data_IF_305073767167
#
_entry.id   IF_305073767167
#
_cell.length_a   1.000
_cell.length_b   1.000
_cell.length_c   1.000
_cell.angle_alpha   90.00
_cell.angle_beta   90.00
_cell.angle_gamma   90.00
#
_symmetry.space_group_name_H-M   'P 1'
#
loop_
_entity.id
_entity.type
_entity.pdbx_description
1 polymer ?
#
# COMPACT_ATOMS: atom_id res chain seq x y z
N UNK A 1 30.85 -15.50 6.12
CA UNK A 1 30.88 -15.29 7.54
C UNK A 1 29.35 -14.53 7.61
N UNK A 2 28.44 -14.50 8.47
CA UNK A 2 27.56 -13.81 8.54
C UNK A 2 27.52 -13.16 9.90
N UNK A 3 28.20 -12.30 10.18
CA UNK A 3 29.05 -11.83 11.46
C UNK A 3 28.71 -10.28 11.80
N UNK A 4 27.95 -9.78 10.82
CA UNK A 4 27.66 -8.40 10.13
C UNK A 4 26.45 -8.16 10.42
N UNK A 5 25.59 -7.01 10.94
CA UNK A 5 24.06 -6.94 10.60
C UNK A 5 23.47 -6.59 9.49
N UNK A 6 22.52 -7.01 9.44
CA UNK A 6 21.85 -7.39 7.45
C UNK A 6 20.36 -6.57 8.47
N UNK A 7 19.58 -5.30 7.84
CA UNK A 7 18.20 -5.17 7.93
C UNK A 7 17.32 -6.39 7.62
N UNK A 8 16.60 -6.78 8.49
CA UNK A 8 15.73 -8.05 7.83
C UNK A 8 14.69 -7.46 6.76
N UNK A 9 14.24 -6.14 6.05
CA UNK A 9 14.03 -5.81 5.60
C UNK A 9 14.49 -6.31 3.58
N UNK A 10 16.01 -6.54 3.80
CA UNK A 10 16.63 -6.57 3.02
C UNK A 10 16.59 -8.33 2.43
N UNK A 11 16.85 -9.10 3.74
CA UNK A 11 17.24 -10.55 3.46
C UNK A 11 16.17 -11.17 3.74
N UNK A 12 14.92 -10.58 4.35
CA UNK A 12 14.12 -11.51 4.55
C UNK A 12 12.56 -11.05 4.35
N UNK A 13 11.67 -9.59 4.00
CA UNK A 13 10.77 -9.46 3.69
C UNK A 13 10.58 -9.07 2.56
N UNK A 14 11.33 -7.82 1.83
CA UNK A 14 11.12 -7.14 0.48
C UNK A 14 11.46 -7.66 -0.59
N UNK A 15 10.79 -7.53 -1.92
CA UNK A 15 10.79 -8.46 -2.93
C UNK A 15 12.26 -7.93 -3.73
N UNK A 16 12.87 -8.77 -4.54
CA UNK A 16 13.91 -8.42 -5.17
C UNK A 16 13.97 -7.34 -6.20
N UNK A 17 12.71 -6.87 -6.37
CA UNK A 17 12.84 -5.73 -7.67
C UNK A 17 12.33 -4.78 -6.70
N UNK A 18 11.30 -4.22 -5.83
CA UNK A 18 11.91 -3.29 -4.85
C UNK A 18 13.18 -2.97 -3.93
N UNK A 19 14.12 -3.91 -3.72
CA UNK A 19 15.78 -3.73 -3.37
C UNK A 19 16.17 -3.36 -4.77
N UNK A 20 15.94 -3.82 -6.02
CA UNK A 20 16.73 -2.95 -7.12
C UNK A 20 16.57 -1.56 -7.19
N UNK A 21 15.33 -1.65 -7.25
CA UNK A 21 15.26 0.18 -7.17
C UNK A 21 15.97 0.97 -6.09
N UNK A 22 16.03 0.93 -5.27
CA UNK A 22 16.85 1.42 -4.22
C UNK A 22 18.05 0.53 -4.03
N UNK A 23 18.93 0.45 -4.92
CA UNK A 23 20.41 0.06 -5.07
C UNK A 23 21.32 0.76 -5.61
N UNK A 24 22.39 0.66 -5.03
CA UNK A 24 23.74 1.42 -5.64
C UNK A 24 23.65 1.49 -7.30
N UNK A 25 23.60 0.16 -7.69
CA UNK A 25 23.13 0.01 -9.32
C UNK A 25 22.20 0.98 -9.80
N UNK A 26 21.12 0.60 -9.50
CA UNK A 26 20.35 2.09 -9.97
C UNK A 26 19.96 3.20 -10.15
N UNK A 27 20.80 3.56 -8.87
CA UNK A 27 20.80 5.13 -8.23
C UNK A 27 22.30 5.42 -9.43
N UNK A 28 23.59 4.93 -9.03
CA UNK A 28 24.57 5.34 -10.25
C UNK A 28 24.29 5.28 -11.81
N UNK A 29 23.90 4.18 -11.91
CA UNK A 29 23.40 4.37 -13.48
C UNK A 29 22.08 5.10 -13.77
N UNK A 30 21.34 6.13 -12.79
CA UNK A 30 20.64 7.16 -12.81
C UNK A 30 21.67 8.20 -13.26
N UNK A 31 22.49 8.65 -12.29
CA UNK A 31 23.29 9.50 -12.54
C UNK A 31 23.87 9.65 -13.66
N UNK A 32 24.12 8.54 -14.17
CA UNK A 32 25.03 8.43 -15.74
C UNK A 32 23.97 9.08 -17.06
N UNK A 33 22.87 8.72 -16.86
CA UNK A 33 21.65 8.78 -17.58
C UNK A 33 21.34 10.13 -17.14
N UNK A 34 21.47 11.35 -16.31
CA UNK A 34 21.00 12.53 -15.90
C UNK A 34 22.12 13.11 -16.19
N UNK A 35 23.44 12.47 -15.89
CA UNK A 35 24.31 13.43 -16.51
C UNK A 35 24.42 13.10 -18.68
N UNK A 36 24.26 12.55 -19.23
CA UNK A 36 24.08 11.97 -20.65
C UNK A 36 22.67 13.23 -20.65
N UNK A 37 21.71 13.44 -20.33
CA UNK A 37 20.74 14.08 -20.84
C UNK A 37 20.67 15.57 -20.19
N UNK A 38 21.87 15.99 -19.51
CA UNK A 38 22.56 17.21 -19.49
C UNK A 38 23.13 17.39 -20.91
N UNK A 39 24.17 16.65 -20.77
CA UNK A 39 25.28 17.26 -22.14
C UNK A 39 24.89 17.26 -23.33
N UNK A 40 23.50 15.85 -24.05
CA UNK A 40 22.55 16.23 -24.87
C UNK A 40 21.67 17.76 -25.08
N UNK A 41 21.23 17.95 -23.78
CA UNK A 41 20.59 19.30 -23.84
C UNK A 41 21.15 20.45 -24.41
N UNK A 42 22.50 20.44 -23.16
CA UNK A 42 23.40 21.86 -23.66
C UNK A 42 23.93 21.25 -24.97
N UNK A 43 24.59 20.49 -25.43
CA UNK A 43 24.55 20.53 -27.14
C UNK A 43 23.48 21.22 -27.65
N UNK A 44 22.20 20.31 -28.07
CA UNK A 44 21.30 21.17 -28.59
C UNK A 44 20.72 22.57 -28.55
N UNK A 45 20.71 22.84 -27.13
CA UNK A 45 20.76 24.50 -27.16
C UNK A 45 22.11 25.20 -27.55
N UNK A 46 23.22 24.59 -28.36
CA UNK A 46 24.66 25.09 -28.91
C UNK A 46 25.53 25.03 -28.15
N UNK A 47 25.84 24.87 -26.88
CA UNK A 47 26.89 24.52 -25.98
C UNK A 47 28.25 23.16 -27.51
N UNK A 48 29.56 23.74 -27.00
CA UNK A 48 30.43 23.18 -27.63
C UNK A 48 30.33 21.53 -27.20
N UNK A 49 29.39 21.16 -27.50
CA UNK A 49 29.90 19.36 -26.86
C UNK A 49 29.59 18.38 -28.30
N UNK A 50 30.23 17.73 -28.27
CA UNK A 50 30.57 16.46 -29.65
C UNK A 50 29.83 15.83 -29.58
N UNK A 51 29.39 14.53 -31.03
CA UNK A 51 28.91 13.38 -30.70
C UNK A 51 29.63 12.33 -30.61
N UNK A 52 30.94 12.88 -30.51
CA UNK A 52 31.73 11.50 -29.88
C UNK A 52 31.71 11.31 -28.37
N UNK A 53 31.62 12.85 -27.70
CA UNK A 53 31.52 12.85 -26.70
C UNK A 53 30.62 12.34 -25.99
N UNK A 54 29.23 12.29 -26.33
CA UNK A 54 27.87 11.72 -25.88
C UNK A 54 27.78 10.41 -26.30
N UNK A 55 28.42 9.85 -27.43
CA UNK A 55 28.62 8.39 -27.93
C UNK A 55 29.48 7.62 -26.78
N UNK A 56 30.90 8.42 -26.14
CA UNK A 56 31.34 7.92 -25.51
C UNK A 56 30.88 7.55 -23.95
N UNK A 57 30.14 8.87 -23.23
CA UNK A 57 29.10 8.89 -22.43
C UNK A 57 27.80 7.46 -22.44
N UNK A 58 27.76 7.34 -22.87
CA UNK A 58 26.28 6.70 -23.80
C UNK A 58 26.84 5.32 -23.46
N UNK A 59 28.06 5.16 -24.35
CA UNK A 59 29.01 3.16 -23.94
C UNK A 59 29.30 2.97 -22.86
N UNK A 60 29.39 3.91 -21.99
CA UNK A 60 29.93 3.31 -20.35
C UNK A 60 28.61 4.14 -19.11
N UNK A 61 27.64 4.15 -20.00
CA UNK A 61 26.50 4.38 -18.66
C UNK A 61 25.84 2.99 -17.67
N UNK A 62 26.03 2.12 -18.20
CA UNK A 62 25.68 0.46 -17.58
C UNK A 62 27.17 0.62 -16.26
N UNK A 63 28.22 0.40 -16.67
CA UNK A 63 29.27 -0.05 -16.38
C UNK A 63 29.84 0.46 -15.32
N UNK A 64 28.92 1.09 -13.86
CA UNK A 64 29.71 1.29 -13.00
C UNK A 64 31.18 0.96 -12.27
N UNK A 65 32.34 1.31 -12.53
CA UNK A 65 33.63 1.31 -11.79
C UNK A 65 33.35 1.93 -10.42
N UNK A 66 33.02 0.91 -9.53
CA UNK A 66 32.95 1.42 -7.93
C UNK A 66 34.29 1.41 -7.15
N UNK A 67 35.16 0.45 -7.48
CA UNK A 67 36.35 0.42 -7.53
C UNK A 67 37.53 1.94 -7.15
N UNK A 68 37.16 2.75 -8.27
CA UNK A 68 37.76 3.72 -8.57
C UNK A 68 37.01 4.86 -7.86
N UNK A 69 35.65 4.98 -7.98
CA UNK A 69 34.58 5.67 -7.36
C UNK A 69 35.26 5.74 -5.51
N UNK A 70 35.02 4.65 -5.06
CA UNK A 70 35.47 4.16 -3.74
C UNK A 70 36.63 4.87 -3.37
N UNK A 71 37.83 4.29 -3.90
CA UNK A 71 39.05 4.74 -4.19
C UNK A 71 38.99 6.61 -3.52
N UNK A 72 38.05 7.63 -4.55
CA UNK A 72 38.62 8.70 -5.41
C UNK A 72 37.36 9.28 -3.98
N UNK A 73 36.47 8.68 -3.42
CA UNK A 73 35.65 9.57 -2.15
C UNK A 73 36.86 8.93 -0.64
N UNK A 74 37.19 8.24 -0.87
CA UNK A 74 38.59 8.07 0.63
C UNK A 74 39.27 9.75 0.46
N UNK A 75 39.80 9.70 -0.98
CA UNK A 75 40.27 10.82 -1.00
C UNK A 75 39.67 12.21 -0.60
N UNK A 76 38.74 12.62 -1.54
CA UNK A 76 38.12 14.21 -1.41
C UNK A 76 36.51 13.87 -0.57
N UNK A 77 36.12 13.15 -0.03
CA UNK A 77 35.14 13.16 0.70
C UNK A 77 33.84 13.67 0.50
N UNK A 78 33.78 13.02 -0.60
CA UNK A 78 32.19 13.84 -1.64
C UNK A 78 31.87 12.82 -2.60
N UNK A 79 31.21 12.08 -2.86
CA UNK A 79 30.00 11.09 -3.75
C UNK A 79 29.90 11.31 -5.06
N UNK A 80 29.28 12.61 -5.56
CA UNK A 80 29.42 12.78 -6.48
C UNK A 80 30.47 12.99 -7.55
N UNK A 81 31.45 14.01 -6.54
CA UNK A 81 32.58 14.16 -7.39
C UNK A 81 33.57 13.23 -7.65
N UNK A 82 33.53 12.31 -6.52
CA UNK A 82 33.90 10.59 -7.05
C UNK A 82 33.64 9.81 -7.97
N UNK A 83 32.18 9.78 -8.71
CA UNK A 83 31.61 9.45 -9.57
C UNK A 83 31.99 9.62 -11.22
N UNK A 84 32.22 11.41 -10.53
CA UNK A 84 32.29 12.01 -12.02
C UNK A 84 33.73 12.35 -12.10
N UNK A 85 34.42 11.62 -11.33
CA UNK A 85 36.15 11.36 -11.92
C UNK A 85 35.97 10.12 -12.26
N UNK A 86 35.29 8.84 -11.38
CA UNK A 86 35.31 7.39 -11.89
C UNK A 86 34.93 7.47 -13.36
N UNK A 87 33.61 8.22 -13.68
CA UNK A 87 33.10 8.50 -15.08
C UNK A 87 33.75 8.81 -15.93
N UNK A 88 34.71 10.17 -15.94
CA UNK A 88 35.76 10.38 -16.43
C UNK A 88 37.08 9.95 -16.62
N UNK A 89 37.69 8.83 -16.39
CA UNK A 89 38.51 7.68 -16.49
C UNK A 89 38.02 6.88 -17.57
N UNK A 90 36.31 6.38 -17.57
CA UNK A 90 36.35 5.51 -18.58
C UNK A 90 36.04 6.66 -19.72
N UNK A 91 35.25 7.82 -19.85
CA UNK A 91 35.42 8.24 -21.01
C UNK A 91 36.30 9.91 -20.71
N UNK A 92 37.59 9.71 -21.21
CA UNK A 92 38.18 10.57 -21.17
C UNK A 92 38.02 11.90 -22.66
N UNK A 93 37.37 11.90 -23.47
CA UNK A 93 36.78 13.09 -24.15
C UNK A 93 35.95 13.26 -24.15
N UNK A 94 35.04 12.92 -23.12
CA UNK A 94 33.64 13.70 -22.28
C UNK A 94 34.09 14.20 -20.97
N UNK A 95 35.36 13.66 -20.54
CA UNK A 95 35.20 14.52 -18.78
C UNK A 95 35.84 15.77 -19.05
N UNK A 96 35.36 16.49 -20.03
CA UNK A 96 35.80 18.19 -19.48
C UNK A 96 34.10 18.22 -19.53
N UNK A 97 33.24 17.61 -20.18
CA UNK A 97 31.68 17.88 -20.13
C UNK A 97 30.43 17.55 -19.29
N UNK A 98 31.15 15.84 -18.48
CA UNK A 98 30.60 15.59 -17.34
C UNK A 98 30.14 16.31 -16.09
N UNK A 99 29.03 16.59 -16.08
CA UNK A 99 28.07 17.62 -14.78
C UNK A 99 28.73 19.45 -15.03
N UNK A 100 28.86 19.43 -16.32
CA UNK A 100 29.06 20.85 -16.35
C UNK A 100 28.22 21.83 -15.81
N UNK A 101 28.18 23.04 -15.16
CA UNK A 101 26.71 23.68 -14.81
C UNK A 101 26.68 23.14 -13.65
N UNK A 102 26.46 21.98 -12.95
CA UNK A 102 25.53 21.09 -12.55
C UNK A 102 26.41 21.50 -11.47
N UNK A 103 25.18 20.68 -9.87
CA UNK A 103 25.39 20.68 -8.35
C UNK A 103 25.55 19.00 -8.26
N UNK A 104 25.72 18.67 -7.15
CA UNK A 104 25.35 17.33 -6.41
C UNK A 104 23.92 16.99 -6.27
N UNK A 105 23.25 18.59 -6.17
CA UNK A 105 21.66 17.58 -6.45
C UNK A 105 21.30 17.85 -7.76
N UNK A 106 21.87 18.04 -8.64
CA UNK A 106 21.33 17.52 -9.99
C UNK A 106 21.31 16.11 -9.64
N UNK A 107 22.17 15.47 -9.72
CA UNK A 107 22.08 14.10 -10.11
C UNK A 107 21.45 13.36 -8.66
N UNK A 108 21.69 13.92 -7.51
CA UNK A 108 21.18 13.37 -6.20
C UNK A 108 19.65 13.59 -6.15
N UNK A 109 19.33 14.68 -6.19
CA UNK A 109 17.67 14.85 -5.68
C UNK A 109 16.84 14.69 -7.27
N UNK A 110 16.86 14.21 -8.03
CA UNK A 110 16.34 14.10 -9.32
C UNK A 110 16.48 12.86 -9.45
N UNK A 111 17.43 11.62 -9.16
CA UNK A 111 17.39 10.28 -9.10
C UNK A 111 16.78 9.91 -7.88
N UNK A 112 16.92 10.75 -6.64
CA UNK A 112 15.93 10.62 -5.69
C UNK A 112 14.58 10.34 -5.92
N UNK A 113 13.78 11.49 -6.67
CA UNK A 113 12.71 11.51 -7.53
C UNK A 113 12.30 10.51 -8.66
N UNK A 114 13.26 9.56 -9.31
CA UNK A 114 13.35 9.03 -9.62
C UNK A 114 12.78 7.26 -9.67
N UNK A 115 13.49 7.80 -8.50
CA UNK A 115 13.78 5.97 -7.35
C UNK A 115 12.09 6.09 -6.72
N UNK A 116 11.92 7.23 -6.28
CA UNK A 116 10.01 7.15 -5.71
C UNK A 116 9.20 7.14 -6.55
N UNK A 117 9.29 7.67 -7.92
CA UNK A 117 8.43 7.09 -9.38
C UNK A 117 8.76 5.61 -9.14
N UNK A 118 9.74 5.26 -9.60
CA UNK A 118 9.75 3.66 -10.34
C UNK A 118 9.39 2.80 -9.12
N UNK A 119 9.57 3.53 -7.85
CA UNK A 119 8.57 2.66 -6.53
C UNK A 119 7.18 2.69 -6.40
N UNK A 120 6.74 3.73 -6.50
CA UNK A 120 5.38 4.12 -6.55
C UNK A 120 4.59 3.47 -7.57
N UNK A 121 5.82 3.21 -8.81
CA UNK A 121 4.74 1.88 -10.44
C UNK A 121 4.43 0.68 -9.87
N UNK A 122 5.68 0.67 -9.14
CA UNK A 122 5.78 -0.61 -8.35
C UNK A 122 4.29 -1.39 -7.66
N UNK A 123 4.51 -0.15 -6.56
CA UNK A 123 2.98 0.09 -5.25
C UNK A 123 1.90 -0.34 -6.14
N UNK A 124 2.04 0.77 -7.43
CA UNK A 124 0.24 0.61 -7.93
C UNK A 124 0.15 -0.72 -8.89
N UNK A 125 1.52 -1.24 -9.20
CA UNK A 125 1.05 -2.87 -9.64
C UNK A 125 0.98 -3.99 -8.61
N UNK A 126 1.16 -3.68 -7.17
CA UNK A 126 0.75 -4.35 -6.10
C UNK A 126 -0.38 -4.34 -5.86
N UNK A 127 -1.18 -3.04 -5.86
CA UNK A 127 -2.58 -2.41 -5.16
C UNK A 127 -3.43 -2.81 -6.50
N UNK A 128 -3.16 -2.45 -7.56
CA UNK A 128 -3.56 -3.52 -8.65
C UNK A 128 -4.04 -5.01 -9.03
N UNK A 129 -3.20 -5.56 -8.21
CA UNK A 129 -3.57 -7.25 -8.13
C UNK A 129 -3.90 -7.57 -6.89
N UNK A 130 -3.89 -6.61 -5.38
CA UNK A 130 -4.43 -6.82 -4.39
C UNK A 130 -6.21 -6.48 -4.39
N UNK A 131 -6.78 -5.62 -4.99
CA UNK A 131 -7.80 -5.01 -5.57
C UNK A 131 -8.59 -5.98 -6.77
N UNK A 132 -7.45 -7.06 -7.06
CA UNK A 132 -8.30 -7.99 -8.16
C UNK A 132 -8.41 -9.15 -7.17
N UNK A 133 -7.73 -9.75 -6.72
CA UNK A 133 -8.04 -10.83 -5.56
C UNK A 133 -9.02 -10.64 -4.76
N UNK A 134 -8.93 -9.39 -4.13
CA UNK A 134 -10.36 -8.85 -3.25
C UNK A 134 -11.40 -8.71 -3.76
N UNK A 135 -11.34 -8.27 -5.03
CA UNK A 135 -12.42 -8.19 -5.54
C UNK A 135 -13.26 -10.01 -6.02
N UNK A 136 -12.18 -10.64 -6.56
CA UNK A 136 -12.92 -12.17 -6.79
C UNK A 136 -13.30 -12.57 -5.66
N UNK A 137 -12.84 -12.52 -4.20
CA UNK A 137 -13.36 -12.99 -3.19
C UNK A 137 -14.16 -12.25 -2.84
N UNK A 138 -14.87 -10.92 -2.53
CA UNK A 138 -15.99 -10.52 -2.08
C UNK A 138 -17.35 -10.78 -3.18
N UNK A 139 -17.24 -11.23 -4.68
CA UNK A 139 -18.14 -11.48 -5.77
C UNK A 139 -18.34 -12.86 -5.17
N UNK A 140 -17.17 -14.04 -5.44
CA UNK A 140 -17.21 -15.38 -4.82
C UNK A 140 -18.17 -15.37 -3.54
N UNK A 141 -17.78 -14.47 -2.60
CA UNK A 141 -18.64 -14.51 -1.09
C UNK A 141 -19.77 -13.72 -0.94
N UNK A 142 -20.60 -12.80 -1.96
CA UNK A 142 -21.56 -12.03 -1.90
C UNK A 142 -22.94 -12.29 -1.18
N UNK A 143 -23.01 -13.67 -1.56
CA UNK A 143 -24.28 -14.32 -1.62
C UNK A 143 -24.27 -14.98 0.13
N UNK A 144 -23.11 -14.97 0.92
CA UNK A 144 -22.81 -15.83 2.02
C UNK A 144 -23.25 -15.03 3.35
N UNK A 145 -24.47 -15.01 4.19
CA UNK A 145 -24.79 -14.64 5.23
C UNK A 145 -23.85 -14.80 6.39
N UNK A 146 -23.42 -14.07 6.92
CA UNK A 146 -22.37 -13.85 8.15
C UNK A 146 -22.65 -13.07 9.63
N UNK A 147 -22.74 -13.22 10.54
CA UNK A 147 -23.35 -12.44 11.65
C UNK A 147 -22.29 -10.96 11.59
N UNK A 148 -22.55 -9.73 11.42
CA UNK A 148 -21.70 -8.91 11.92
C UNK A 148 -21.40 -8.55 13.22
N UNK A 149 -20.20 -7.33 13.36
CA UNK A 149 -19.98 -7.00 14.85
C UNK A 149 -20.43 -5.53 14.60
N UNK A 150 -21.22 -4.56 15.29
CA UNK A 150 -20.53 -3.50 16.12
C UNK A 150 -20.52 -3.75 17.60
N UNK A 151 -18.64 -2.56 18.27
CA UNK A 151 -18.28 -2.59 19.30
C UNK A 151 -17.63 -4.02 19.62
N UNK A 152 -17.94 -5.01 18.62
CA UNK A 152 -17.90 -6.10 18.90
C UNK A 152 -18.40 -7.06 19.55
N UNK A 153 -19.70 -6.62 19.53
CA UNK A 153 -20.81 -7.10 19.96
C UNK A 153 -21.68 -8.01 18.72
N UNK A 154 -22.76 -8.57 18.43
CA UNK A 154 -23.40 -8.96 17.68
C UNK A 154 -24.50 -8.24 17.44
N UNK A 155 -24.44 -8.24 16.32
CA UNK A 155 -25.01 -7.30 15.06
C UNK A 155 -26.04 -7.82 14.05
N UNK A 156 -26.96 -6.92 13.45
CA UNK A 156 -27.83 -7.36 12.23
C UNK A 156 -26.39 -8.28 10.74
N UNK A 157 -27.16 -9.16 10.70
CA UNK A 157 -26.02 -9.82 9.28
C UNK A 157 -25.86 -8.81 8.68
N UNK A 158 -24.80 -9.53 7.93
CA UNK A 158 -24.15 -9.12 6.63
C UNK A 158 -23.96 -10.26 5.65
N UNK A 159 -22.87 -9.94 4.95
CA UNK A 159 -22.37 -11.17 4.02
C UNK A 159 -20.58 -11.29 3.97
N UNK A 160 -19.97 -12.29 3.95
CA UNK A 160 -18.59 -12.29 3.90
C UNK A 160 -18.25 -11.62 2.54
N UNK A 161 -18.42 -11.59 1.62
CA UNK A 161 -18.27 -10.57 0.51
C UNK A 161 -18.83 -9.46 0.53
N UNK A 162 -19.74 -8.80 1.37
CA UNK A 162 -19.90 -7.27 2.09
C UNK A 162 -18.83 -6.96 3.02
N UNK A 163 -18.27 -7.75 3.71
CA UNK A 163 -16.85 -7.65 4.80
C UNK A 163 -15.83 -7.49 4.10
N UNK A 164 -15.44 -8.00 2.87
CA UNK A 164 -14.40 -8.53 2.14
C UNK A 164 -14.75 -6.94 1.18
N UNK A 165 -16.26 -6.43 0.82
CA UNK A 165 -15.56 -4.94 0.35
C UNK A 165 -15.59 -3.66 1.23
N UNK A 166 -15.76 -3.70 2.24
CA UNK A 166 -14.72 -2.85 3.25
C UNK A 166 -13.72 -2.95 3.48
N UNK A 167 -12.60 -3.59 2.97
CA UNK A 167 -11.47 -4.27 2.68
C UNK A 167 -10.79 -3.18 1.41
N UNK A 168 -11.49 -3.76 0.30
CA UNK A 168 -11.23 -3.46 -1.21
C UNK A 168 -11.32 -1.78 -1.36
N UNK A 169 -12.50 -1.69 -0.27
CA UNK A 169 -12.84 0.08 -0.68
C UNK A 169 -11.44 0.93 0.20
N UNK A 170 -10.86 0.65 1.37
CA UNK A 170 -9.50 1.58 1.90
C UNK A 170 -8.48 0.71 0.53
N UNK A 171 -8.51 -0.36 -0.08
CA UNK A 171 -7.18 0.07 -0.56
C UNK A 171 -7.43 0.74 -1.63
N UNK A 172 -8.54 1.03 -2.28
CA UNK A 172 -9.32 2.03 -3.87
C UNK A 172 -8.91 2.71 -3.21
N UNK A 173 -9.12 3.78 -1.79
CA UNK A 173 -8.67 4.97 -1.32
C UNK A 173 -7.37 5.02 -1.42
N UNK A 174 -6.52 4.34 -1.25
CA UNK A 174 -5.12 4.02 -1.04
C UNK A 174 -4.72 4.14 -2.46
N UNK A 175 -5.14 3.74 -3.16
CA UNK A 175 -5.24 3.68 -4.77
C UNK A 175 -5.00 5.04 -5.58
N UNK A 176 -6.29 5.27 -5.16
CA UNK A 176 -6.35 6.76 -5.97
C UNK A 176 -5.50 8.03 -5.29
N UNK A 177 -5.34 7.60 -3.77
CA UNK A 177 -4.58 8.64 -3.46
C UNK A 177 -2.89 8.47 -4.43
N UNK A 178 -2.58 7.09 -4.52
CA UNK A 178 -1.10 7.04 -5.28
C UNK A 178 -1.56 7.63 -7.00
N UNK A 179 -2.07 7.50 -7.00
CA UNK A 179 -2.85 7.83 -8.90
C UNK A 179 -2.48 9.36 -8.57
N UNK A 180 -2.84 9.81 -7.79
CA UNK A 180 -2.67 11.62 -6.99
C UNK A 180 -1.19 11.99 -7.61
N UNK A 181 -0.69 10.94 -6.14
CA UNK A 181 0.70 11.95 -6.14
C UNK A 181 1.20 11.48 -7.54
N UNK A 182 1.12 10.23 -8.11
CA UNK A 182 2.26 10.13 -9.33
C UNK A 182 1.96 11.50 -10.00
N UNK A 183 0.58 12.06 -10.30
CA UNK A 183 0.23 13.07 -11.11
C UNK A 183 0.85 14.02 -10.83
N UNK A 184 1.37 14.75 -9.53
CA UNK A 184 2.20 15.57 -9.24
C UNK A 184 3.74 15.67 -9.28
N UNK A 185 4.16 14.29 -9.57
CA UNK A 185 5.86 14.07 -9.49
C UNK A 185 6.22 15.33 -10.64
N UNK A 186 7.39 15.79 -10.39
CA UNK A 186 8.02 16.64 -11.21
C UNK A 186 9.83 16.65 -10.82
N UNK A 187 10.49 16.34 -11.87
CA UNK A 187 11.84 16.49 -11.05
C UNK A 187 12.25 17.99 -10.57
N UNK A 188 13.48 17.33 -9.87
CA UNK A 188 14.03 19.06 -9.50
C UNK A 188 14.75 19.86 -10.95
N UNK A 189 15.19 19.34 -11.89
CA UNK A 189 15.61 20.14 -12.69
C UNK A 189 16.98 20.60 -12.71
N UNK A 190 17.65 21.43 -13.64
CA UNK A 190 18.90 22.19 -13.79
C UNK A 190 18.85 22.97 -12.43
N UNK A 191 18.96 23.16 -11.77
CA UNK A 191 18.46 24.07 -10.35
C UNK A 191 19.57 25.43 -10.42
N UNK A 192 20.84 24.11 -10.24
CA UNK A 192 22.17 24.65 -9.35
C UNK A 192 22.47 25.22 -8.25
N UNK A 193 23.21 25.96 -7.15
CA UNK A 193 23.56 25.62 -5.77
C UNK A 193 22.65 26.68 -5.13
N UNK A 194 21.84 27.43 -5.39
CA UNK A 194 20.58 28.07 -4.60
C UNK A 194 19.31 28.47 -5.64
N UNK A 195 19.15 27.17 -6.63
CA UNK A 195 17.79 27.08 -7.19
C UNK A 195 18.06 28.54 -8.24
N UNK A 196 19.08 29.43 -8.88
CA UNK A 196 18.57 30.36 -9.22
C UNK A 196 19.35 30.32 -10.87
N UNK A 197 19.43 29.35 -10.79
CA UNK A 197 20.04 28.30 -12.20
C UNK A 197 21.02 29.68 -12.91
N UNK A 198 21.84 29.82 -11.97
CA UNK A 198 23.19 31.24 -11.94
C UNK A 198 24.50 30.72 -13.13
N UNK A 199 25.10 29.57 -12.52
CA UNK A 199 25.68 28.91 -13.28
C UNK A 199 25.24 28.63 -15.11
N UNK A 200 23.75 28.28 -15.80
CA UNK A 200 23.41 27.85 -16.64
C UNK A 200 23.40 29.16 -17.04
N UNK A 201 22.55 30.02 -16.10
CA UNK A 201 22.78 31.64 -17.37
C UNK A 201 23.83 32.03 -17.72
N UNK A 202 25.15 31.66 -16.76
CA UNK A 202 26.52 32.50 -17.38
C UNK A 202 26.66 31.22 -19.36
N UNK A 203 26.33 29.95 -18.51
CA UNK A 203 27.06 29.36 -19.53
C UNK A 203 26.14 29.40 -21.15
N UNK A 204 25.00 30.34 -20.85
CA UNK A 204 23.82 30.36 -22.22
C UNK A 204 23.79 31.96 -22.37
N UNK A 205 25.08 32.60 -21.84
CA UNK A 205 25.15 34.12 -22.43
C UNK A 205 24.33 35.11 -21.90
N UNK A 206 23.34 34.69 -20.42
CA UNK A 206 22.21 34.88 -19.90
C UNK A 206 21.04 34.95 -20.82
N UNK A 207 21.05 33.92 -21.86
CA UNK A 207 19.83 33.35 -22.19
C UNK A 207 18.52 32.84 -21.20
N UNK A 208 17.36 33.69 -20.98
CA UNK A 208 16.92 32.61 -20.38
C UNK A 208 15.72 31.91 -20.52
N UNK A 209 15.55 32.06 -22.17
CA UNK A 209 14.99 30.60 -22.87
C UNK A 209 15.71 29.84 -23.04
N UNK A 210 16.86 29.57 -23.56
CA UNK A 210 17.49 28.14 -23.20
C UNK A 210 17.73 27.51 -22.03
N UNK A 211 17.68 28.48 -20.97
CA UNK A 211 18.14 27.80 -19.68
C UNK A 211 16.48 26.88 -19.42
N UNK A 212 15.29 28.14 -19.32
CA UNK A 212 13.61 27.06 -19.54
C UNK A 212 13.87 25.88 -20.35
N UNK A 213 14.48 26.12 -21.75
CA UNK A 213 14.09 24.79 -22.38
C UNK A 213 14.86 23.65 -22.02
N UNK A 214 16.72 24.05 -21.24
CA UNK A 214 17.06 23.18 -20.40
C UNK A 214 16.61 21.98 -19.94
N UNK A 215 15.68 22.69 -18.83
CA UNK A 215 14.99 22.16 -17.13
C UNK A 215 14.01 21.28 -18.30
N UNK A 216 13.38 21.55 -19.41
CA UNK A 216 12.17 21.22 -20.01
C UNK A 216 12.92 19.94 -20.75
N UNK A 217 13.85 19.74 -21.71
CA UNK A 217 13.99 18.79 -22.41
C UNK A 217 14.79 17.69 -21.57
N UNK A 218 15.35 17.98 -20.34
CA UNK A 218 15.75 17.13 -19.09
C UNK A 218 14.53 16.53 -19.02
N UNK A 219 13.65 17.22 -18.20
CA UNK A 219 12.83 16.47 -18.00
C UNK A 219 12.12 15.06 -19.02
N UNK A 220 11.97 16.09 -20.01
CA UNK A 220 11.65 14.46 -21.41
C UNK A 220 12.11 13.40 -21.45
N UNK A 221 13.30 13.93 -21.53
CA UNK A 221 14.48 12.81 -22.07
C UNK A 221 14.29 11.72 -20.51
N UNK A 222 13.86 12.66 -19.53
CA UNK A 222 14.68 11.25 -17.75
C UNK A 222 12.03 11.15 -18.33
N UNK A 223 11.57 11.05 -18.74
CA UNK A 223 10.08 10.68 -18.89
C UNK A 223 9.27 11.58 -17.64
N UNK A 224 9.48 12.92 -17.71
CA UNK A 224 8.68 14.00 -16.85
C UNK A 224 8.09 14.41 -17.55
N UNK A 225 6.48 15.16 -17.24
CA UNK A 225 6.06 16.10 -17.93
C UNK A 225 6.81 18.12 -17.90
N UNK A 226 7.58 17.73 -16.40
CA UNK A 226 8.03 19.19 -16.36
C UNK A 226 9.24 19.38 -14.71
N UNK A 227 9.77 19.93 -14.86
CA UNK A 227 10.80 20.36 -13.60
C UNK A 227 9.50 21.04 -12.72
N UNK A 228 10.47 21.11 -11.25
CA UNK A 228 9.33 22.19 -10.35
C UNK A 228 9.62 23.61 -10.87
N UNK A 229 9.08 24.56 -10.40
CA UNK A 229 9.00 25.90 -11.24
C UNK A 229 9.97 26.64 -10.36
N UNK A 230 9.87 26.41 -8.98
CA UNK A 230 10.48 27.20 -7.88
C UNK A 230 11.70 26.09 -6.83
N UNK A 231 12.16 26.44 -6.68
CA UNK A 231 13.20 25.55 -5.52
C UNK A 231 14.06 25.69 -5.12
N UNK A 232 15.05 25.53 -3.81
CA UNK A 232 16.43 26.19 -3.64
C UNK A 232 17.56 25.44 -4.40
N UNK A 233 18.46 24.95 -3.89
CA UNK A 233 19.10 23.90 -4.25
C UNK A 233 18.94 22.26 -4.39
N UNK A 234 17.62 21.91 -3.86
CA UNK A 234 17.04 20.95 -3.68
C UNK A 234 15.63 21.09 -3.67
N UNK A 235 15.04 19.68 -4.16
CA UNK A 235 13.50 19.92 -4.34
C UNK A 235 12.84 19.84 -2.97
N UNK A 236 11.63 20.51 -2.24
CA UNK A 236 11.35 20.63 -1.41
C UNK A 236 11.20 19.15 -0.73
N UNK A 237 11.38 19.01 0.59
CA UNK A 237 11.56 17.80 1.49
C UNK A 237 9.89 17.08 1.84
N UNK A 238 8.98 18.12 1.78
CA UNK A 238 7.64 17.82 1.59
C UNK A 238 7.11 16.96 0.71
N UNK A 239 7.79 16.56 -0.36
CA UNK A 239 7.66 15.43 -1.39
C UNK A 239 7.75 14.17 -0.65
N UNK A 240 8.58 14.14 0.33
CA UNK A 240 9.39 13.14 0.49
C UNK A 240 8.34 12.36 1.91
N UNK A 241 7.59 13.27 2.04
CA UNK A 241 6.16 12.95 3.18
C UNK A 241 5.31 13.08 2.23
N UNK A 242 4.70 13.07 1.05
CA UNK A 242 3.64 13.24 0.06
C UNK A 242 3.97 11.67 -0.01
N UNK A 243 4.82 11.08 -0.52
CA UNK A 243 5.07 9.85 -1.06
C UNK A 243 5.07 9.27 0.21
N UNK A 244 5.53 9.54 1.49
CA UNK A 244 5.09 8.45 2.48
C UNK A 244 3.98 8.00 3.17
N UNK A 245 3.08 9.41 3.17
CA UNK A 245 1.46 9.19 2.98
C UNK A 245 1.02 8.18 2.33
N UNK A 246 1.12 8.16 0.90
CA UNK A 246 0.72 7.20 0.44
C UNK A 246 0.68 5.59 1.09
N UNK A 247 2.06 5.22 1.40
CA UNK A 247 2.21 4.50 1.76
C UNK A 247 2.22 4.03 3.84
N UNK A 248 1.69 5.17 4.11
CA UNK A 248 1.15 5.11 5.22
C UNK A 248 -0.19 4.81 5.20
N UNK A 249 -1.11 5.29 4.27
CA UNK A 249 -2.64 5.05 4.02
C UNK A 249 -2.87 3.50 4.01
N UNK A 250 -1.65 3.00 3.34
CA UNK A 250 -1.50 1.76 2.74
C UNK A 250 -1.44 0.13 3.99
N UNK A 251 -0.36 0.74 4.54
CA UNK A 251 -0.18 0.09 6.27
C UNK A 251 -1.40 0.40 7.04
N UNK A 252 -2.42 1.41 7.10
CA UNK A 252 -3.37 1.53 7.97
C UNK A 252 -4.18 0.54 7.65
N UNK A 253 -4.75 0.19 5.84
CA UNK A 253 -5.53 -0.51 5.09
C UNK A 253 -5.15 -1.96 5.59
N UNK A 254 -3.71 -2.17 5.59
CA UNK A 254 -3.41 -3.15 5.71
C UNK A 254 -3.57 -4.04 7.08
N UNK A 255 -3.50 -2.69 8.23
CA UNK A 255 -4.04 -3.25 9.29
C UNK A 255 -4.93 -3.68 9.57
N UNK A 256 -5.91 -2.69 9.22
CA UNK A 256 -7.60 -3.10 9.57
C UNK A 256 -7.88 -4.59 8.91
N UNK A 257 -7.40 -4.81 7.90
CA UNK A 257 -7.69 -6.30 6.56
C UNK A 257 -6.55 -7.51 7.70
N UNK A 258 -5.42 -7.17 8.06
CA UNK A 258 -5.09 -8.49 8.71
C UNK A 258 -5.54 -8.18 10.32
N UNK A 259 -6.08 -7.40 11.27
CA UNK A 259 -6.75 -7.80 12.24
C UNK A 259 -8.23 -8.35 12.01
N UNK A 260 -8.91 -8.16 11.37
CA UNK A 260 -10.05 -8.61 10.72
C UNK A 260 -9.95 -10.11 10.58
N UNK A 261 -8.79 -10.43 10.11
CA UNK A 261 -8.51 -12.29 9.32
C UNK A 261 -8.25 -12.81 10.83
N UNK A 262 -7.57 -12.21 11.74
CA UNK A 262 -6.85 -12.48 12.61
C UNK A 262 -8.04 -12.92 14.00
N UNK A 263 -9.23 -11.93 13.95
CA UNK A 263 -10.50 -12.26 15.15
C UNK A 263 -10.98 -13.04 14.02
N UNK A 264 -11.07 -13.07 12.79
CA UNK A 264 -12.00 -14.58 11.82
C UNK A 264 -11.60 -15.60 12.00
N UNK A 265 -10.26 -16.00 12.00
CA UNK A 265 -9.43 -17.10 12.49
C UNK A 265 -9.65 -17.33 13.83
N UNK A 266 -9.60 -16.56 14.98
CA UNK A 266 -9.98 -17.06 16.21
C UNK A 266 -11.54 -17.64 15.84
N UNK A 267 -12.38 -16.99 15.30
CA UNK A 267 -13.73 -17.50 15.23
C UNK A 267 -13.76 -18.76 14.46
N UNK A 268 -12.71 -19.35 14.16
CA UNK A 268 -13.03 -20.41 12.89
C UNK A 268 -13.88 -20.15 11.88
N UNK A 269 -13.83 -18.94 11.33
CA UNK A 269 -14.75 -18.62 10.01
C UNK A 269 -13.96 -18.28 8.93
N UNK A 270 -12.55 -17.25 8.52
CA UNK A 270 -12.06 -17.79 7.51
C UNK A 270 -10.32 -17.51 8.09
N UNK A 271 -10.06 -18.30 7.58
CA UNK A 271 -8.10 -18.67 7.76
C UNK A 271 -7.42 -17.90 6.80
N UNK A 272 -6.38 -17.84 7.36
CA UNK A 272 -4.99 -17.45 6.15
C UNK A 272 -4.87 -18.51 5.80
N UNK A 273 -4.29 -18.59 4.36
CA UNK A 273 -3.44 -19.73 4.07
C UNK A 273 -2.46 -20.26 4.59
N UNK A 274 -2.36 -21.68 4.55
CA UNK A 274 -1.49 -22.76 5.60
C UNK A 274 -0.61 -23.32 4.03
N UNK A 275 0.34 -23.74 4.60
CA UNK A 275 1.39 -24.48 3.30
C UNK A 275 1.36 -25.80 4.14
N UNK A 276 1.43 -26.73 3.15
CA UNK A 276 1.08 -28.16 3.74
C UNK A 276 2.53 -29.00 4.68
N UNK A 277 3.34 -27.96 4.43
CA UNK A 277 4.98 -28.52 5.27
C UNK A 277 4.72 -27.57 6.33
N UNK A 278 4.27 -26.93 6.36
CA UNK A 278 4.42 -25.15 7.56
C UNK A 278 4.18 -25.51 8.92
N UNK A 279 4.86 -25.26 9.50
CA UNK A 279 4.92 -25.55 11.19
C UNK A 279 4.03 -24.47 11.71
N UNK A 280 2.84 -24.41 12.22
CA UNK A 280 2.24 -23.42 13.00
C UNK A 280 2.72 -23.21 14.54
N UNK A 281 3.28 -24.04 14.93
CA UNK A 281 3.32 -24.00 16.48
C UNK A 281 4.70 -25.06 16.61
N UNK A 282 5.16 -24.78 17.20
CA UNK A 282 6.64 -26.03 17.90
C UNK A 282 5.69 -26.73 18.64
N UNK A 283 5.04 -26.11 19.78
CA UNK A 283 4.51 -27.08 21.22
C UNK A 283 3.15 -27.52 20.54
N UNK A 284 2.33 -27.24 19.84
CA UNK A 284 1.28 -27.59 19.62
C UNK A 284 1.03 -27.86 17.89
N UNK A 285 0.86 -29.53 17.54
CA UNK A 285 1.21 -29.37 15.88
C UNK A 285 0.36 -29.20 15.55
N UNK A 286 -0.94 -29.36 15.62
CA UNK A 286 -2.45 -28.79 14.82
C UNK A 286 -2.62 -26.87 15.11
N UNK A 287 -1.90 -26.47 15.82
CA UNK A 287 -2.28 -24.75 15.71
C UNK A 287 -1.36 -24.48 14.56
N UNK A 288 -2.97 -23.53 13.82
CA UNK A 288 -2.79 -22.69 12.99
C UNK A 288 -2.25 -21.35 13.44
N UNK A 289 -1.26 -20.56 13.43
CA UNK A 289 -1.14 -19.42 13.78
C UNK A 289 -1.25 -17.98 12.69
N UNK A 290 -1.98 -17.13 12.99
CA UNK A 290 -1.90 -15.99 11.34
C UNK A 290 -0.71 -15.34 11.71
N UNK A 291 0.43 -16.15 11.34
CA UNK A 291 1.77 -15.42 11.39
C UNK A 291 1.93 -14.58 10.07
N UNK A 292 1.61 -14.69 8.60
CA UNK A 292 1.32 -13.49 7.85
C UNK A 292 0.87 -12.01 8.08
N UNK A 293 -0.47 -12.41 8.68
CA UNK A 293 -1.88 -11.19 9.04
C UNK A 293 -0.87 -10.84 10.40
N UNK A 294 -0.13 -11.48 11.37
CA UNK A 294 0.97 -10.68 12.22
C UNK A 294 1.97 -9.98 12.28
N UNK A 295 2.39 -10.48 10.80
CA UNK A 295 3.66 -9.99 9.70
C UNK A 295 3.20 -8.37 8.65
N UNK A 296 2.50 -8.48 8.38
CA UNK A 296 1.76 -7.29 7.95
C UNK A 296 1.21 -6.29 8.74
N UNK A 297 1.05 -6.81 10.18
CA UNK A 297 0.25 -5.99 10.93
C UNK A 297 1.93 -4.84 12.00
N UNK A 298 2.18 -6.11 12.03
CA UNK A 298 3.97 -5.49 12.31
C UNK A 298 4.80 -4.68 11.77
N UNK A 299 4.97 -4.80 10.27
CA UNK A 299 5.47 -4.06 9.32
C UNK A 299 4.91 -2.68 9.14
N UNK A 300 3.40 -2.89 9.53
CA UNK A 300 2.64 -1.86 8.80
C UNK A 300 2.43 -0.86 10.06
N UNK A 301 3.21 -0.98 11.28
CA UNK A 301 3.64 0.11 12.38
C UNK A 301 4.47 0.70 12.04
N UNK A 302 5.46 -0.20 11.50
CA UNK A 302 7.02 0.30 11.01
C UNK A 302 7.09 1.48 10.36
N UNK A 303 6.22 1.76 9.48
CA UNK A 303 5.50 2.58 8.06
C UNK A 303 5.14 3.40 8.67
N UNK A 304 4.01 3.36 9.78
CA UNK A 304 3.29 4.42 10.23
C UNK A 304 3.71 5.23 10.93
N UNK A 305 4.93 4.93 11.80
CA UNK A 305 5.96 5.47 12.77
C UNK A 305 7.00 5.90 11.83
N UNK A 306 7.61 5.32 10.85
CA UNK A 306 8.36 6.37 9.94
C UNK A 306 8.25 7.05 9.23
N UNK A 307 6.99 7.57 9.14
CA UNK A 307 6.67 8.39 8.31
C UNK A 307 7.17 9.71 9.10
N UNK A 308 6.92 9.94 10.26
CA UNK A 308 7.37 10.87 11.17
C UNK A 308 9.14 11.54 10.91
N UNK A 309 9.59 10.86 10.40
CA UNK A 309 10.91 10.93 9.83
C UNK A 309 10.96 12.48 8.83
N UNK A 310 9.99 11.77 7.92
CA UNK A 310 10.19 13.35 6.70
C UNK A 310 9.32 14.33 7.16
N UNK A 311 8.43 13.93 8.18
CA UNK A 311 7.55 15.20 8.40
C UNK A 311 8.36 16.22 8.82
N UNK A 312 9.23 15.64 9.95
CA UNK A 312 10.39 16.44 10.92
C UNK A 312 11.50 16.85 10.13
N UNK A 313 12.11 16.13 9.08
CA UNK A 313 12.84 16.66 7.65
C UNK A 313 12.34 17.43 7.43
N UNK A 314 11.35 17.68 6.65
CA UNK A 314 10.35 18.81 6.32
C UNK A 314 10.62 19.75 6.56
N UNK A 315 10.10 20.06 7.92
CA UNK A 315 10.17 20.92 9.13
C UNK A 315 11.10 21.72 9.06
N UNK A 316 12.16 20.90 9.45
CA UNK A 316 13.47 21.60 9.97
C UNK A 316 14.41 22.25 9.02
N UNK A 317 14.18 22.41 7.38
CA UNK A 317 15.21 22.67 6.46
C UNK A 317 15.20 24.31 6.38
N UNK A 318 16.22 24.69 6.27
CA UNK A 318 16.80 26.02 6.60
C UNK A 318 17.37 26.65 4.97
N UNK A 319 16.71 27.88 4.71
CA UNK A 319 17.08 28.48 3.52
C UNK A 319 17.11 27.53 2.35
N UNK A 320 17.82 28.02 1.67
CA UNK A 320 17.94 27.29 0.03
C UNK A 320 18.44 25.83 0.42
N UNK A 321 18.99 25.39 1.48
CA UNK A 321 19.91 23.93 1.49
C UNK A 321 20.70 24.04 3.13
N UNK A 322 20.34 22.62 3.85
CA UNK A 322 20.90 22.21 5.21
C UNK A 322 21.14 20.49 4.86
N UNK A 323 21.74 20.02 5.11
CA UNK A 323 22.41 18.98 4.57
C UNK A 323 21.83 17.92 6.01
N UNK A 324 20.90 18.07 6.84
CA UNK A 324 20.45 17.30 8.33
C UNK A 324 19.58 16.52 7.42
N UNK A 325 18.75 16.36 6.26
CA UNK A 325 17.93 16.00 5.76
C UNK A 325 18.94 14.29 4.95
N UNK A 326 20.05 14.49 4.95
CA UNK A 326 20.57 13.32 4.11
C UNK A 326 20.79 12.19 4.87
N UNK A 327 21.11 11.91 5.83
CA UNK A 327 21.15 10.66 6.49
C UNK A 327 20.04 10.16 6.93
N UNK A 328 19.20 10.78 7.19
CA UNK A 328 17.79 10.44 7.50
C UNK A 328 17.19 10.21 6.17
N UNK A 329 16.76 10.94 5.58
CA UNK A 329 16.44 10.23 4.26
C UNK A 329 16.63 8.83 3.57
N UNK A 330 17.78 8.64 4.00
CA UNK A 330 18.37 7.48 3.46
C UNK A 330 18.01 6.29 3.98
N UNK A 331 17.42 6.69 5.09
CA UNK A 331 17.23 5.54 6.02
C UNK A 331 15.51 5.14 5.88
N UNK A 332 14.68 6.52 6.18
CA UNK A 332 13.48 6.61 6.15
C UNK A 332 12.32 6.38 4.44
N UNK A 333 12.89 7.01 3.83
CA UNK A 333 12.45 6.65 2.55
C UNK A 333 12.67 5.25 2.04
N UNK A 334 14.00 4.75 1.66
CA UNK A 334 14.13 3.23 1.20
C UNK A 334 13.30 2.40 2.42
N UNK A 335 13.15 2.05 3.36
CA UNK A 335 12.69 1.38 3.74
C UNK A 335 11.48 1.40 4.46
N UNK A 336 10.32 2.63 4.18
CA UNK A 336 8.89 2.79 4.41
C UNK A 336 8.54 1.71 2.85
N UNK A 337 9.31 2.33 1.76
CA UNK A 337 8.87 1.52 0.36
C UNK A 337 9.53 0.12 0.65
N UNK A 338 10.44 -0.63 1.16
CA UNK A 338 10.91 -1.89 1.20
C UNK A 338 9.71 -2.54 2.31
N UNK A 339 9.37 -1.96 3.36
CA UNK A 339 8.20 -2.27 4.05
C UNK A 339 7.19 -2.36 3.29
N UNK A 340 6.23 -1.66 2.37
CA UNK A 340 5.26 -1.32 2.16
C UNK A 340 5.07 -2.53 1.06
N UNK A 341 5.97 -3.10 0.41
CA UNK A 341 5.93 -3.95 -1.06
C UNK A 341 5.94 -5.26 0.19
N UNK A 342 6.93 -5.37 1.28
CA UNK A 342 6.52 -6.62 1.80
C UNK A 342 5.20 -6.79 2.54
N UNK A 343 4.24 -5.67 2.63
CA UNK A 343 3.27 -5.62 3.57
C UNK A 343 2.46 -5.67 2.15
N UNK A 344 2.10 -5.94 1.21
CA UNK A 344 1.50 -5.76 0.01
C UNK A 344 1.65 -7.25 -0.73
N UNK A 345 3.07 -7.42 -0.50
CA UNK A 345 3.19 -8.78 -1.03
C UNK A 345 2.22 -9.95 -0.04
N UNK A 346 2.17 -9.84 1.06
CA UNK A 346 1.65 -10.59 2.43
C UNK A 346 0.46 -10.75 1.87
N UNK A 347 -0.30 -9.11 1.89
CA UNK A 347 -1.55 -8.96 1.96
C UNK A 347 -2.50 -9.96 0.31
N UNK A 348 -1.61 -9.64 -0.74
CA UNK A 348 -2.33 -10.27 -1.63
C UNK A 348 -1.74 -11.99 -1.41
N UNK A 349 -0.74 -12.19 -1.01
CA UNK A 349 -1.04 -13.62 -0.82
C UNK A 349 -1.57 -14.37 0.33
N UNK A 350 -2.29 -13.47 1.57
CA UNK A 350 -3.12 -13.98 2.33
C UNK A 350 -4.34 -13.78 1.91
N UNK A 351 -4.95 -13.16 0.52
CA UNK A 351 -6.12 -12.66 0.25
C UNK A 351 -6.45 -13.40 -0.70
N UNK A 352 -5.50 -14.19 -1.41
CA UNK A 352 -5.89 -15.41 -2.78
C UNK A 352 -5.78 -16.23 -2.12
N UNK A 353 -5.28 -16.55 -0.78
CA UNK A 353 -5.45 -17.89 -0.23
C UNK A 353 -6.56 -18.16 0.73
N UNK A 354 -7.69 -16.99 1.58
CA UNK A 354 -8.52 -17.38 2.22
C UNK A 354 -8.66 -18.67 2.22
N UNK A 355 -8.94 -19.20 3.47
CA UNK A 355 -9.60 -20.36 3.61
C UNK A 355 -11.14 -20.00 4.69
N UNK A 356 -12.10 -20.12 3.91
CA UNK A 356 -13.68 -20.05 4.20
C UNK A 356 -14.36 -21.14 5.21
N UNK A 357 -15.03 -21.02 6.29
CA UNK A 357 -15.58 -22.11 6.94
C UNK A 357 -17.05 -22.05 6.61
N UNK A 358 -18.03 -22.43 6.03
CA UNK A 358 -19.24 -21.86 5.80
C UNK A 358 -20.05 -22.56 7.12
N UNK A 359 -19.71 -23.73 7.37
CA UNK A 359 -20.60 -24.34 8.64
C UNK A 359 -20.07 -23.53 10.18
N UNK A 360 -18.86 -23.36 9.92
CA UNK A 360 -18.71 -22.15 11.52
C UNK A 360 -19.86 -20.61 11.37
N UNK A 361 -19.67 -20.21 9.88
CA UNK A 361 -20.29 -19.49 9.61
C UNK A 361 -21.46 -19.21 10.06
N UNK A 362 -22.55 -20.08 9.28
CA UNK A 362 -23.93 -20.56 9.66
C UNK A 362 -23.86 -20.72 11.29
N UNK A 363 -23.16 -21.84 11.59
CA UNK A 363 -23.37 -21.83 13.18
C UNK A 363 -23.41 -20.86 14.09
N UNK A 364 -22.58 -20.06 14.11
CA UNK A 364 -22.14 -18.27 14.38
C UNK A 364 -23.57 -17.45 14.77
N UNK A 365 -24.25 -17.73 13.04
CA UNK A 365 -25.05 -16.87 12.65
C UNK A 365 -25.96 -17.56 13.27
N UNK A 366 -26.37 -18.14 13.23
CA UNK A 366 -27.74 -18.86 13.73
C UNK A 366 -27.98 -18.94 15.35
N UNK A 367 -26.79 -18.83 16.01
CA UNK A 367 -26.67 -19.16 17.36
C UNK A 367 -27.30 -17.56 17.98
N UNK A 368 -27.02 -16.17 17.50
CA UNK A 368 -27.48 -15.14 17.92
C UNK A 368 -28.52 -14.77 16.64
N UNK A 369 -28.97 -15.14 15.45
CA UNK A 369 -30.38 -14.96 14.60
C UNK A 369 -31.52 -14.72 15.35
N UNK A 370 -32.03 -15.52 16.40
CA UNK A 370 -33.38 -15.26 17.38
C UNK A 370 -33.20 -14.13 17.87
N UNK A 371 -32.22 -13.70 18.68
CA UNK A 371 -32.75 -12.14 19.21
C UNK A 371 -32.41 -10.89 18.19
N UNK A 372 -31.81 -11.34 16.81
CA UNK A 372 -31.63 -10.31 15.70
C UNK A 372 -33.48 -10.16 15.41
N UNK A 373 -34.35 -11.16 15.30
CA UNK A 373 -35.39 -11.45 14.58
C UNK A 373 -36.58 -11.31 15.23
N UNK A 374 -36.41 -10.46 16.74
CA UNK A 374 -37.36 -10.19 17.39
C UNK A 374 -38.37 -9.35 17.15
N UNK A 375 -37.56 -8.50 15.90
CA UNK A 375 -38.73 -7.23 15.53
C UNK A 375 -39.48 -8.10 14.73
N UNK A 376 -38.76 -8.91 13.08
CA UNK A 376 -39.63 -9.72 12.11
C UNK A 376 -40.67 -10.33 12.60
N UNK A 377 -40.54 -11.11 14.15
CA UNK A 377 -41.29 -12.19 14.57
C UNK A 377 -42.49 -11.46 15.16
N UNK A 378 -42.19 -9.85 16.00
CA UNK A 378 -43.37 -8.86 16.35
C UNK A 378 -44.31 -8.39 15.47
N UNK A 379 -43.41 -8.25 14.24
CA UNK A 379 -44.03 -7.47 13.02
C UNK A 379 -45.25 -8.41 12.44
N UNK A 380 -44.68 -10.09 12.69
CA UNK A 380 -45.83 -11.05 11.86
C UNK A 380 -46.83 -11.15 12.82
N UNK A 381 -46.85 -11.11 14.30
CA UNK A 381 -47.50 -11.52 15.48
C UNK A 381 -48.54 -10.41 15.44
N UNK A 382 -48.16 -9.08 15.00
CA UNK A 382 -49.00 -7.77 14.76
C UNK A 382 -49.79 -7.94 13.49
N UNK A 383 -49.64 -8.42 12.20
CA UNK A 383 -50.51 -8.84 11.07
C UNK A 383 -51.46 -9.22 11.77
N UNK A 384 -51.39 -10.24 12.34
CA UNK A 384 -52.50 -11.25 13.17
C UNK A 384 -53.24 -10.97 13.97
N UNK A 385 -52.90 -9.39 14.75
CA UNK A 385 -54.38 -8.57 15.02
C UNK A 385 -53.70 -8.69 16.14
N UNK A 386 -52.50 -8.85 17.09
CA UNK A 386 -51.96 -8.85 18.33
C UNK A 386 -51.85 -7.69 19.02
N UNK A 387 -52.03 -7.25 20.17
CA UNK A 387 -51.20 -5.82 20.05
C UNK A 387 -49.81 -5.66 20.20
N UNK A 388 -49.43 -4.43 19.69
CA UNK A 388 -47.59 -4.29 19.21
C UNK A 388 -46.95 -3.70 21.26
N UNK A 389 -47.80 -3.52 21.72
CA UNK A 389 -46.80 -2.68 23.02
C UNK A 389 -46.61 -4.24 23.87
N UNK A 390 -47.87 -4.73 23.65
CA UNK A 390 -48.13 -6.22 24.67
C UNK A 390 -47.55 -7.77 24.58
N UNK A 391 -47.06 -7.56 22.64
CA UNK A 391 -46.15 -8.24 21.84
C UNK A 391 -44.51 -8.18 22.49
N UNK A 392 -44.37 -6.60 22.54
CA UNK A 392 -42.96 -6.28 22.79
C UNK A 392 -42.60 -6.70 24.06
N UNK A 393 -43.31 -6.84 25.31
CA UNK A 393 -43.08 -6.61 26.49
C UNK A 393 -43.04 -8.63 26.53
N UNK A 394 -44.22 -9.27 25.93
CA UNK A 394 -43.81 -10.59 25.79
C UNK A 394 -42.33 -11.32 25.43
N UNK A 395 -41.93 -10.38 24.23
CA UNK A 395 -41.05 -11.16 23.63
C UNK A 395 -39.46 -10.29 24.41
N UNK A 396 -39.61 -9.09 24.96
CA UNK A 396 -38.63 -8.85 25.85
C UNK A 396 -38.34 -9.68 26.63
N UNK A 397 -39.27 -10.33 27.52
CA UNK A 397 -39.38 -11.16 28.88
C UNK A 397 -38.52 -12.38 28.43
N UNK A 398 -39.24 -13.19 27.25
CA UNK A 398 -38.65 -14.34 26.67
C UNK A 398 -37.10 -14.16 26.14
N UNK A 399 -36.76 -13.11 25.77
CA UNK A 399 -35.49 -12.97 25.37
C UNK A 399 -34.09 -12.69 26.39
N UNK A 400 -35.05 -12.31 27.48
CA UNK A 400 -34.07 -12.03 28.90
C UNK A 400 -34.13 -13.32 29.66
N UNK A 401 -34.94 -13.90 29.45
CA UNK A 401 -34.94 -15.50 30.23
C UNK A 401 -34.06 -16.66 28.81
N UNK A 402 -34.23 -16.41 27.63
CA UNK A 402 -33.07 -17.16 26.82
C UNK A 402 -31.94 -16.64 26.84
N UNK A 403 -31.75 -15.27 26.83
CA UNK A 403 -30.07 -14.87 27.53
C UNK A 403 -29.70 -15.33 28.77
N UNK A 404 -30.40 -15.30 29.53
CA UNK A 404 -29.70 -15.94 30.96
C UNK A 404 -29.71 -17.42 30.97
N UNK A 405 -30.29 -18.35 30.13
CA UNK A 405 -30.01 -19.49 29.76
C UNK A 405 -28.78 -20.03 29.03
N UNK A 406 -28.23 -19.14 27.47
CA UNK A 406 -26.72 -18.82 27.01
C UNK A 406 -25.89 -18.44 27.89
N UNK A 407 -26.19 -17.19 29.05
CA UNK A 407 -25.23 -16.27 29.40
C UNK A 407 -24.79 -17.24 30.87
N UNK A 408 -25.99 -17.36 31.59
CA UNK A 408 -25.68 -17.73 32.99
C UNK A 408 -25.53 -19.64 33.07
N UNK A 409 -26.27 -20.13 32.46
CA UNK A 409 -26.08 -21.45 32.64
C UNK A 409 -25.72 -22.64 31.72
N UNK A 410 -24.99 -21.40 30.47
CA UNK A 410 -24.20 -22.35 28.96
C UNK A 410 -25.02 -22.79 28.11
N UNK A 411 -26.44 -22.99 28.39
CA UNK A 411 -27.30 -23.48 27.69
C UNK A 411 -27.39 -22.61 25.78
N UNK A 412 -28.13 -23.33 25.18
CA UNK A 412 -28.67 -23.33 23.54
C UNK A 412 -29.71 -22.00 23.88
N UNK A 413 -29.61 -21.15 22.92
CA UNK A 413 -30.56 -20.45 22.72
C UNK A 413 -31.90 -20.65 22.49
N UNK A 414 -33.21 -20.71 23.16
CA UNK A 414 -34.20 -21.24 23.41
C UNK A 414 -35.39 -20.33 23.03
N UNK A 415 -35.16 -19.00 22.47
CA UNK A 415 -35.98 -18.34 22.51
C UNK A 415 -37.01 -18.64 21.70
N UNK A 416 -36.91 -19.16 20.40
CA UNK A 416 -37.77 -19.58 19.37
C UNK A 416 -38.78 -20.48 19.92
N UNK A 417 -38.46 -21.55 20.87
CA UNK A 417 -39.02 -22.47 21.62
C UNK A 417 -40.27 -21.93 22.67
N UNK A 418 -40.04 -20.69 23.61
CA UNK A 418 -40.31 -20.03 24.15
C UNK A 418 -41.24 -19.11 23.47
N UNK A 419 -41.39 -18.34 22.37
CA UNK A 419 -42.05 -17.95 21.04
C UNK A 419 -42.85 -19.00 20.79
N UNK A 420 -42.57 -20.00 20.56
CA UNK A 420 -43.78 -20.68 19.60
C UNK A 420 -44.87 -21.85 20.88
N UNK A 421 -44.30 -21.52 22.03
CA UNK A 421 -45.50 -21.67 23.50
C UNK A 421 -46.06 -20.91 23.46
N UNK A 422 -45.79 -19.68 23.51
CA UNK A 422 -46.52 -18.49 23.95
C UNK A 422 -48.14 -18.01 23.21
N UNK A 423 -49.14 -18.69 23.52
CA UNK A 423 -50.10 -18.72 22.50
C UNK A 423 -50.54 -17.12 22.30
N UNK A 424 -50.10 -15.97 22.59
CA UNK A 424 -50.49 -14.46 22.59
C UNK A 424 -49.72 -14.31 21.17
N UNK A 425 -48.62 -14.52 21.03
CA UNK A 425 -47.89 -14.52 19.97
C UNK A 425 -48.26 -14.72 18.41
N UNK A 426 -48.95 -16.29 18.55
CA UNK A 426 -50.47 -16.69 17.52
C UNK A 426 -48.72 -17.45 16.48
N UNK A 427 -47.64 -17.48 16.71
CA UNK A 427 -46.89 -18.15 15.57
C UNK A 427 -46.16 -19.51 15.93
N UNK A 428 -46.73 -20.12 14.83
CA UNK A 428 -45.86 -21.75 15.03
C UNK A 428 -44.49 -21.75 14.82
N UNK A 429 -43.61 -22.73 15.23
CA UNK A 429 -42.63 -23.13 15.17
C UNK A 429 -41.94 -23.10 13.48
N UNK A 430 -42.68 -23.56 12.77
CA UNK A 430 -42.25 -23.72 11.22
C UNK A 430 -42.63 -22.61 10.79
N UNK A 431 -43.37 -21.69 10.76
CA UNK A 431 -43.73 -20.11 10.39
C UNK A 431 -42.14 -19.44 11.34
N UNK A 432 -41.90 -19.36 12.37
CA UNK A 432 -40.59 -19.11 12.82
C UNK A 432 -39.50 -19.32 12.44
N UNK A 433 -39.35 -21.10 11.63
CA UNK A 433 -37.84 -21.47 10.87
C UNK A 433 -38.14 -20.53 9.13
N UNK A 434 -39.61 -20.30 9.26
CA UNK A 434 -39.26 -19.67 7.69
C UNK A 434 -38.44 -18.27 7.91
N UNK A 435 -39.13 -17.57 9.01
CA UNK A 435 -37.99 -16.12 9.34
C UNK A 435 -37.13 -15.99 9.67
N UNK A 436 -36.54 -17.17 9.74
CA UNK A 436 -35.38 -17.59 10.02
C UNK A 436 -34.07 -17.69 9.25
N UNK A 437 -34.85 -17.62 8.05
CA UNK A 437 -33.55 -17.79 6.64
C UNK A 437 -32.67 -16.73 6.75
N UNK A 438 -31.11 -16.56 7.13
CA UNK A 438 -30.22 -15.71 6.97
C UNK A 438 -30.16 -14.85 5.78
N UNK A 439 -30.90 -15.32 4.82
CA UNK A 439 -30.56 -14.36 3.24
C UNK A 439 -31.98 -12.87 3.97
N UNK A 440 -33.02 -13.43 4.63
CA UNK A 440 -33.62 -12.17 5.07
C UNK A 440 -33.34 -11.10 5.58
N UNK A 441 -32.16 -11.08 6.24
CA UNK A 441 -31.41 -10.34 7.38
C UNK A 441 -30.26 -9.42 6.37
N UNK A 442 -29.99 -9.78 5.09
CA UNK A 442 -28.72 -9.16 4.87
C UNK A 442 -28.93 -7.59 4.33
N UNK A 443 -30.26 -7.47 3.74
CA UNK A 443 -30.78 -6.45 3.46
C UNK A 443 -29.96 -6.46 1.81
N UNK A 444 -29.64 -4.42 1.35
CA UNK A 444 -28.89 -5.18 0.08
C UNK A 444 -27.36 -5.42 -0.07
N UNK A 445 -26.76 -6.08 1.40
CA UNK A 445 -25.29 -6.37 1.30
C UNK A 445 -24.52 -7.13 -0.42
N UNK A 446 -25.55 -8.06 -0.58
CA UNK A 446 -25.08 -8.96 -2.27
C UNK A 446 -24.89 -7.97 -3.30
N UNK A 447 -26.22 -7.16 -3.56
CA UNK A 447 -26.52 -5.98 -4.72
C UNK A 447 -25.07 -5.28 -4.79
N UNK A 448 -24.66 -4.30 -3.52
CA UNK A 448 -23.84 -3.49 -2.89
C UNK A 448 -22.26 -3.74 -3.31
N UNK A 449 -21.95 -5.26 -3.07
CA UNK A 449 -21.12 -6.02 -2.76
C UNK A 449 -21.29 -5.68 -4.47
N UNK A 450 -21.59 -6.46 -5.25
CA UNK A 450 -21.35 -6.69 -6.92
C UNK A 450 -21.06 -5.26 -7.72
N UNK A 451 -22.38 -4.08 -7.32
CA UNK A 451 -22.56 -2.47 -7.67
C UNK A 451 -21.17 -2.05 -7.47
N UNK A 452 -20.48 -2.12 -6.77
CA UNK A 452 -19.16 -1.57 -5.99
C UNK A 452 -18.11 -1.84 -7.02
N UNK A 453 -18.05 -3.44 -6.98
CA UNK A 453 -16.85 -3.86 -7.44
C UNK A 453 -17.07 -3.82 -9.13
N UNK A 454 -18.23 -3.63 -9.92
CA UNK A 454 -18.81 -3.36 -11.29
C UNK A 454 -18.16 -1.96 -11.24
N UNK A 455 -18.50 -1.15 -10.76
CA UNK A 455 -18.47 0.56 -10.56
C UNK A 455 -17.20 1.44 -10.77
N UNK A 456 -16.56 0.26 -9.38
CA UNK A 456 -15.46 1.22 -8.63
C UNK A 456 -13.84 0.31 -8.94
N UNK A 457 -14.07 -1.06 -9.33
CA UNK A 457 -12.96 -1.42 -9.13
C UNK A 457 -12.96 -2.09 -10.45
N UNK A 458 -13.66 -2.89 -11.08
CA UNK A 458 -13.59 -3.07 -13.08
C UNK A 458 -12.66 -1.96 -13.37
N UNK A 459 -13.67 -1.00 -13.88
CA UNK A 459 -12.67 0.45 -14.66
C UNK A 459 -11.00 0.44 -14.25
N UNK A 460 -10.89 0.30 -12.89
CA UNK A 460 -9.34 0.19 -12.76
C UNK A 460 -8.67 -1.41 -13.34
N UNK A 461 -9.44 -2.49 -13.25
CA UNK A 461 -8.45 -3.47 -13.39
C UNK A 461 -8.74 -3.48 -15.22
N UNK A 462 -9.63 -2.91 -16.15
CA UNK A 462 -9.26 -2.78 -17.04
C UNK A 462 -8.15 -1.99 -17.33
N UNK A 463 -7.90 -1.00 -17.26
CA UNK A 463 -7.20 0.01 -17.12
C UNK A 463 -5.80 -0.21 -16.95
N UNK A 464 -5.73 -0.95 -16.47
CA UNK A 464 -4.34 -1.99 -16.09
C UNK A 464 -4.09 -3.32 -15.67
N UNK A 465 -4.88 -3.70 -17.09
CA UNK A 465 -4.92 -5.26 -17.21
C UNK A 465 -3.72 -5.57 -17.35
N UNK A 466 -2.72 -4.74 -18.01
CA UNK A 466 -1.29 -5.11 -18.19
C UNK A 466 -0.47 -5.08 -16.75
N UNK A 467 -0.25 -5.03 -15.69
CA UNK A 467 -0.41 -4.92 -14.42
C UNK A 467 -0.20 -6.28 -13.76
N UNK A 468 -1.64 -6.87 -14.00
CA UNK A 468 -2.43 -8.26 -13.62
C UNK A 468 -1.12 -9.63 -13.66
N UNK A 469 -1.53 -10.21 -12.99
CA UNK A 469 -0.69 -11.22 -12.92
C UNK A 469 0.77 -11.31 -12.05
N UNK A 470 0.91 -10.60 -11.13
CA UNK A 470 1.89 -10.57 -10.37
C UNK A 470 2.40 -12.05 -9.69
N UNK A 471 3.39 -12.63 -9.68
CA UNK A 471 3.92 -13.68 -9.16
C UNK A 471 4.31 -13.19 -7.44
N UNK A 472 4.28 -13.37 -6.38
CA UNK A 472 4.12 -13.18 -5.16
C UNK A 472 5.50 -14.38 -4.44
N UNK A 473 6.16 -14.25 -4.05
CA UNK A 473 6.61 -14.93 -3.65
C UNK A 473 7.16 -14.80 -1.76
N UNK A 474 6.60 -15.35 -0.90
CA UNK A 474 6.63 -14.95 0.14
C UNK A 474 7.90 -16.03 0.60
N UNK A 475 8.77 -15.09 1.59
CA UNK A 475 10.20 -15.62 1.35
C UNK A 475 10.37 -16.38 3.11
N UNK A 476 9.32 -16.04 4.27
CA UNK A 476 9.14 -16.36 5.58
C UNK A 476 8.06 -16.67 5.86
#
# INVERSE_FOLDING_TARGET
MKDTYESPLNSRYASDRMKYIFSPDFKFRTWRRLWIALAESEKELGLNITDEQIAELKAHKDDINYDVAAAREKEVRHDVMSHVYAYGVQCPNAKPIIHLGATSCYVGDNTDVIIMREAMLLIRKELVNLLNVLAKFAVEYKDMPCLAFTHFQPAQPTTVGKRAALWLNEFLMDFQNLEFQLSQLKLLGSKGTTGTQASFMELFDNNTDKVKALDKMIAEKMGFDSCFAVSGQTYSRKLDYQMLTVLCGIAMSATKFSNDIRLLQHMKEIEEPFEKHQIGSSAMAYKRNPMRSERIASLSRYIIADIQNTAMTSGAQWFERTLDDSANKRLSVPEAFLAADAVLDLCINVADGLVVYPKMIEKHLLEELPFMATENIMMEAVKRGGDRQELHEKIRVHSMDAGRVVKVEGGKNDLLDRIAADSALGVTREELEGIMKPENFVGRAPQQTQEFVDNEIQPILDKYSDLLGLDVEIKV
#
